data_IF_843855627438
#
_entry.id   IF_843855627438
#
_cell.length_a   1.000
_cell.length_b   1.000
_cell.length_c   1.000
_cell.angle_alpha   90.00
_cell.angle_beta   90.00
_cell.angle_gamma   90.00
#
_symmetry.space_group_name_H-M   'P 1'
#
loop_
_entity.id
_entity.type
_entity.pdbx_description
1 polymer ?
#
# COMPACT_ATOMS: atom_id res chain seq x y z
N UNK A 1 13.65 -13.12 -1.26
CA UNK A 1 15.05 -13.47 -2.02
C UNK A 1 16.27 -12.81 -3.11
N UNK A 2 15.83 -12.02 -3.85
CA UNK A 2 16.86 -11.11 -4.49
C UNK A 2 17.14 -9.71 -3.68
N UNK A 3 16.14 -9.04 -2.64
CA UNK A 3 16.40 -7.99 -1.95
C UNK A 3 16.78 -8.72 -0.55
N UNK A 4 17.39 -9.62 0.02
CA UNK A 4 17.62 -9.86 1.70
C UNK A 4 19.20 -9.87 1.06
N UNK A 5 19.47 -10.33 0.06
CA UNK A 5 21.51 -9.69 -0.39
C UNK A 5 21.78 -8.45 -0.23
N UNK A 6 21.06 -7.60 -1.11
CA UNK A 6 21.46 -6.17 -0.86
C UNK A 6 21.30 -5.60 0.53
N UNK A 7 20.20 -6.09 1.16
CA UNK A 7 20.38 -5.57 2.84
C UNK A 7 21.24 -5.86 3.84
N UNK A 8 21.83 -7.37 3.83
CA UNK A 8 22.85 -8.05 3.93
C UNK A 8 24.02 -7.40 3.87
N UNK A 9 24.06 -6.75 2.52
CA UNK A 9 25.52 -6.09 1.79
C UNK A 9 25.74 -4.86 2.50
N UNK A 10 24.58 -3.96 2.56
CA UNK A 10 24.42 -3.22 3.74
C UNK A 10 24.42 -3.01 4.83
N UNK A 11 24.25 -4.40 5.74
CA UNK A 11 24.04 -4.10 7.16
C UNK A 11 25.73 -4.55 6.84
N UNK A 12 26.90 -5.21 6.26
CA UNK A 12 28.33 -5.53 7.02
C UNK A 12 29.21 -4.15 6.37
N UNK A 13 29.07 -3.61 5.63
CA UNK A 13 29.42 -2.16 5.39
C UNK A 13 29.31 -1.62 6.48
N UNK A 14 28.49 -1.40 7.71
CA UNK A 14 28.98 -0.57 8.95
C UNK A 14 28.46 0.95 8.11
N UNK A 15 27.80 1.38 6.97
CA UNK A 15 27.24 2.90 6.66
C UNK A 15 26.19 3.09 7.63
N UNK A 16 24.94 2.36 8.69
CA UNK A 16 24.77 2.97 9.44
C UNK A 16 24.92 4.23 10.27
N UNK A 17 25.07 5.55 10.04
CA UNK A 17 25.69 7.21 10.73
C UNK A 17 25.14 7.90 10.44
N UNK A 18 24.52 7.98 8.78
CA UNK A 18 24.10 9.38 8.66
C UNK A 18 22.66 9.16 8.72
N UNK A 19 21.79 10.56 8.38
CA UNK A 19 20.51 10.78 8.34
C UNK A 19 19.76 10.56 6.80
N UNK A 20 21.23 10.23 5.78
CA UNK A 20 20.57 9.93 4.47
C UNK A 20 20.05 8.32 4.85
N UNK A 21 21.09 7.39 5.52
CA UNK A 21 20.88 5.70 5.86
C UNK A 21 19.11 5.85 5.82
N UNK A 22 18.83 6.80 6.60
CA UNK A 22 17.42 6.98 7.36
C UNK A 22 16.19 7.08 6.46
N UNK A 23 16.54 8.07 5.87
CA UNK A 23 15.68 8.31 4.43
C UNK A 23 15.85 7.48 3.59
N UNK A 24 16.41 6.72 3.40
CA UNK A 24 17.15 4.97 2.97
C UNK A 24 16.56 4.12 3.38
N UNK A 25 16.53 3.99 4.26
CA UNK A 25 15.38 2.77 5.24
C UNK A 25 14.18 2.99 4.82
N UNK A 26 13.69 4.41 5.38
CA UNK A 26 12.25 4.90 5.59
C UNK A 26 11.43 4.83 3.48
N UNK A 27 12.63 5.43 2.84
CA UNK A 27 11.87 5.16 1.31
C UNK A 27 11.80 3.33 0.66
N UNK A 28 12.86 2.74 1.48
CA UNK A 28 12.76 1.62 0.98
C UNK A 28 11.57 0.04 1.67
N UNK A 29 11.28 0.92 2.78
CA UNK A 29 10.10 0.38 3.96
C UNK A 29 8.51 0.66 3.55
N UNK A 30 8.57 2.58 2.93
CA UNK A 30 7.38 2.93 2.05
C UNK A 30 7.33 1.97 0.58
N UNK A 31 8.23 1.87 -0.10
CA UNK A 31 7.95 0.90 -1.22
C UNK A 31 8.06 -0.55 -1.40
N UNK A 32 8.65 -0.86 -1.00
CA UNK A 32 8.02 -2.39 -0.24
C UNK A 32 6.39 -2.10 0.17
N UNK A 33 6.13 -1.30 0.84
CA UNK A 33 4.72 -1.47 1.21
C UNK A 33 3.55 -1.02 0.35
N UNK A 34 3.65 0.20 -0.38
CA UNK A 34 3.03 0.71 -1.53
C UNK A 34 2.78 -0.51 -3.08
N UNK A 35 3.86 -1.12 -3.15
CA UNK A 35 3.87 -2.35 -4.32
C UNK A 35 2.58 -3.18 -4.19
N UNK A 36 2.24 -3.93 -2.93
CA UNK A 36 1.17 -4.79 -2.53
C UNK A 36 0.32 -3.96 -2.68
N UNK A 37 0.09 -2.81 -1.86
CA UNK A 37 -1.21 -2.03 -1.76
C UNK A 37 -2.17 -1.22 -3.01
N UNK A 38 -0.98 -1.13 -4.08
CA UNK A 38 -1.30 -0.73 -5.38
C UNK A 38 -1.87 -2.00 -5.83
N UNK A 39 -1.06 -3.30 -6.08
CA UNK A 39 -1.98 -4.30 -6.70
C UNK A 39 -3.30 -4.65 -5.99
N UNK A 40 -3.54 -4.66 -5.24
CA UNK A 40 -4.80 -5.15 -4.89
C UNK A 40 -5.66 -3.90 -4.74
N UNK A 41 -4.99 -2.40 -4.72
CA UNK A 41 -6.58 -1.38 -5.20
C UNK A 41 -6.87 -1.70 -6.64
N UNK A 42 -5.83 -2.18 -7.48
CA UNK A 42 -5.59 -1.70 -9.11
C UNK A 42 -6.66 -3.17 -9.15
N UNK A 43 -6.64 -4.36 -8.55
CA UNK A 43 -7.47 -5.59 -8.57
C UNK A 43 -8.85 -5.22 -8.25
N UNK A 44 -9.27 -4.78 -7.13
CA UNK A 44 -10.25 -4.26 -6.75
C UNK A 44 -11.05 -3.32 -8.08
N UNK A 45 -10.63 -2.09 -8.17
CA UNK A 45 -11.04 -1.32 -8.92
C UNK A 45 -11.32 -2.00 -10.36
N UNK A 46 -10.58 -2.63 -11.47
CA UNK A 46 -10.45 -3.61 -12.08
C UNK A 46 -12.31 -4.52 -12.42
N UNK A 47 -12.30 -5.19 -11.23
CA UNK A 47 -13.60 -6.12 -11.01
C UNK A 47 -14.51 -5.79 -10.48
N UNK A 48 -14.42 -3.84 -9.84
CA UNK A 48 -16.12 -3.47 -9.81
C UNK A 48 -16.40 -2.65 -10.57
N UNK A 49 -15.02 -1.65 -11.32
CA UNK A 49 -15.76 -0.51 -12.35
C UNK A 49 -16.92 -1.38 -13.13
N UNK A 50 -16.39 -2.34 -13.98
CA UNK A 50 -17.49 -3.00 -14.76
C UNK A 50 -19.17 -3.11 -14.25
N UNK A 51 -18.97 -3.60 -13.06
CA UNK A 51 -20.55 -4.08 -12.32
C UNK A 51 -20.92 -2.07 -12.59
N UNK A 52 -20.20 -1.16 -11.20
CA UNK A 52 -20.77 -0.14 -11.71
C UNK A 52 -20.92 0.76 -13.16
N UNK A 53 -20.74 0.51 -14.42
CA UNK A 53 -21.31 0.14 -15.45
C UNK A 53 -22.33 -0.74 -16.34
N UNK A 54 -22.21 -1.57 -15.21
CA UNK A 54 -23.22 -2.82 -15.62
C UNK A 54 -24.92 -1.97 -15.76
N UNK A 55 -25.98 -2.21 -16.50
CA UNK A 55 -27.45 -1.76 -16.26
C UNK A 55 -27.88 -2.76 -16.43
N UNK A 56 -28.04 -4.15 -16.42
CA UNK A 56 -28.82 -5.46 -16.37
C UNK A 56 -29.67 -5.19 -14.94
N UNK A 57 -31.10 -5.97 -14.88
CA UNK A 57 -31.21 -6.97 -14.00
C UNK A 57 -30.54 -7.11 -12.99
N UNK A 58 -30.78 -6.50 -11.51
CA UNK A 58 -29.71 -6.99 -10.34
C UNK A 58 -28.63 -5.78 -10.54
N UNK A 59 -28.12 -5.10 -11.27
CA UNK A 59 -27.40 -3.83 -11.18
C UNK A 59 -27.03 -3.48 -9.78
N UNK A 60 -28.31 -2.77 -9.53
CA UNK A 60 -28.98 -1.81 -8.26
C UNK A 60 -28.17 -2.69 -6.79
N UNK A 61 -28.53 -3.89 -7.15
CA UNK A 61 -28.19 -4.52 -5.90
C UNK A 61 -26.53 -4.97 -5.56
N UNK A 62 -26.20 -5.43 -7.09
CA UNK A 62 -24.20 -5.37 -7.24
C UNK A 62 -23.42 -3.87 -6.54
N UNK A 63 -24.23 -2.93 -7.19
CA UNK A 63 -23.51 -1.65 -7.04
C UNK A 63 -23.72 -1.18 -5.47
N UNK A 64 -24.49 -1.77 -4.49
CA UNK A 64 -24.58 -1.38 -2.94
C UNK A 64 -24.18 -2.21 -2.33
N UNK A 65 -23.43 -3.21 -2.93
CA UNK A 65 -22.64 -4.02 -2.42
C UNK A 65 -20.79 -3.45 -2.66
N UNK A 66 -20.91 -3.09 -4.07
CA UNK A 66 -19.32 -3.08 -4.37
C UNK A 66 -19.40 -1.30 -4.05
N UNK A 67 -20.15 -0.31 -4.05
CA UNK A 67 -19.70 0.84 -3.57
C UNK A 67 -18.90 1.48 -2.27
N UNK A 68 -19.27 0.16 -1.09
CA UNK A 68 -19.16 0.36 0.30
C UNK A 68 -17.38 -0.18 0.16
N UNK A 69 -17.23 -1.50 -0.51
CA UNK A 69 -16.04 -2.11 -0.60
C UNK A 69 -15.25 -1.00 -1.24
N UNK A 70 -15.31 0.06 -2.53
CA UNK A 70 -14.54 0.75 -3.15
C UNK A 70 -14.14 1.56 -2.11
N UNK A 71 -14.71 2.35 -1.49
CA UNK A 71 -14.80 3.50 -0.26
C UNK A 71 -14.34 2.78 0.91
N UNK A 72 -14.23 1.65 1.50
CA UNK A 72 -13.13 0.84 2.45
C UNK A 72 -11.89 0.63 1.82
N UNK A 73 -11.58 0.35 0.85
CA UNK A 73 -10.12 0.06 0.23
C UNK A 73 -9.19 1.35 0.35
N UNK A 74 -10.25 2.58 -0.02
CA UNK A 74 -9.67 4.26 0.16
C UNK A 74 -9.34 4.48 1.39
N UNK A 75 -10.68 4.46 2.62
CA UNK A 75 -10.57 4.56 3.77
C UNK A 75 -9.51 4.02 4.20
N UNK A 76 -9.10 2.63 4.10
CA UNK A 76 -8.20 1.96 4.46
C UNK A 76 -7.13 2.20 4.47
N UNK A 77 -7.03 2.26 2.94
CA UNK A 77 -5.52 2.57 2.14
C UNK A 77 -4.75 4.49 2.62
N UNK A 78 -5.91 5.19 2.97
CA UNK A 78 -5.50 6.33 4.00
C UNK A 78 -5.15 6.50 5.00
N UNK A 79 -6.16 5.62 5.43
CA UNK A 79 -5.39 5.25 7.35
C UNK A 79 -4.27 4.95 7.24
N UNK A 80 -3.78 3.28 6.26
CA UNK A 80 -2.68 3.32 6.67
C UNK A 80 -1.54 4.11 6.06
N UNK A 81 -1.93 4.84 4.76
CA UNK A 81 -0.93 6.32 4.84
C UNK A 81 -0.95 6.95 5.86
N UNK A 82 -1.80 7.41 6.88
CA UNK A 82 -1.59 8.18 7.90
C UNK A 82 -1.15 7.54 8.95
N UNK A 83 -1.15 5.95 9.36
CA UNK A 83 -0.66 5.26 10.30
C UNK A 83 0.97 5.20 10.24
N UNK A 84 1.17 4.63 9.42
CA UNK A 84 2.76 4.22 8.53
C UNK A 84 3.93 5.72 9.24
N UNK A 85 3.05 7.29 8.91
CA UNK A 85 3.82 8.14 9.10
C UNK A 85 4.14 8.66 10.98
N UNK A 86 2.45 7.91 11.28
CA UNK A 86 2.67 7.84 12.48
C UNK A 86 3.76 6.99 14.06
N UNK A 87 3.69 6.26 13.10
CA UNK A 87 4.70 4.74 13.59
C UNK A 87 5.94 4.92 13.56
N UNK A 88 6.33 6.00 11.98
CA UNK A 88 7.78 5.71 11.43
C UNK A 88 8.36 6.93 12.60
N UNK A 89 7.85 8.32 12.96
CA UNK A 89 7.67 9.59 13.74
C UNK A 89 7.84 8.85 14.94
N UNK A 90 7.13 7.73 15.12
CA UNK A 90 6.89 7.53 16.80
C UNK A 90 8.32 6.77 17.33
N UNK A 91 8.70 5.59 16.47
CA UNK A 91 9.90 5.24 16.72
C UNK A 91 11.17 6.05 16.65
N UNK A 92 11.53 7.11 16.43
CA UNK A 92 11.98 7.96 17.49
C UNK A 92 13.11 7.49 18.27
#
# INVERSE_FOLDING_TARGET
MLLDMAYEKWRREGRLRSIADLREAIMFGAVKRIRPKIVTVSVILAGLIPIMFSTGAGSDVMKRIAAPMIGGVVTSTLLELFIYPAILITWK
#
